data_IF_967867850882
#
_entry.id   IF_967867850882
#
_cell.length_a   1.000
_cell.length_b   1.000
_cell.length_c   1.000
_cell.angle_alpha   90.00
_cell.angle_beta   90.00
_cell.angle_gamma   90.00
#
_symmetry.space_group_name_H-M   'P 1'
#
loop_
_entity.id
_entity.type
_entity.pdbx_description
1 polymer ?
#
# COMPACT_ATOMS: atom_id res chain seq x y z
N UNK A 1 -25.23 -13.74 14.59
CA UNK A 1 -24.16 -14.19 15.37
C UNK A 1 -24.38 -14.38 16.77
N UNK A 2 -24.19 -15.13 17.60
CA UNK A 2 -24.38 -15.57 19.11
C UNK A 2 -22.87 -15.13 19.29
N UNK A 3 -22.85 -14.25 20.60
CA UNK A 3 -22.02 -13.60 21.26
C UNK A 3 -20.65 -14.37 21.82
N UNK A 4 -21.11 -15.76 21.53
CA UNK A 4 -20.18 -16.58 22.25
C UNK A 4 -18.76 -17.20 20.67
N UNK A 5 -19.89 -17.21 20.02
CA UNK A 5 -19.20 -17.84 18.44
C UNK A 5 -18.42 -16.16 17.54
N UNK A 6 -18.99 -15.41 17.91
CA UNK A 6 -18.02 -13.87 17.76
C UNK A 6 -16.51 -14.10 18.69
N UNK A 7 -16.60 -14.39 20.06
CA UNK A 7 -15.92 -14.55 20.97
C UNK A 7 -14.49 -15.29 20.60
N UNK A 8 -14.94 -16.41 20.02
CA UNK A 8 -14.82 -17.74 19.41
C UNK A 8 -13.75 -17.23 18.28
N UNK A 9 -14.34 -16.79 17.19
CA UNK A 9 -13.70 -16.31 15.97
C UNK A 9 -12.62 -15.18 16.31
N UNK A 10 -12.87 -14.04 17.30
CA UNK A 10 -12.15 -13.30 17.72
C UNK A 10 -10.69 -14.08 18.19
N UNK A 11 -10.97 -14.58 18.79
CA UNK A 11 -9.70 -15.21 19.51
C UNK A 11 -8.61 -16.33 18.48
N UNK A 12 -9.42 -16.80 17.90
CA UNK A 12 -8.86 -17.07 16.75
C UNK A 12 -7.66 -16.49 15.61
N UNK A 13 -8.60 -15.62 15.06
CA UNK A 13 -7.94 -14.47 14.40
C UNK A 13 -6.96 -13.47 14.98
N UNK A 14 -6.96 -13.19 16.24
CA UNK A 14 -5.78 -12.66 17.01
C UNK A 14 -4.55 -13.77 17.26
N UNK A 15 -4.99 -14.70 17.45
CA UNK A 15 -4.08 -15.80 17.26
C UNK A 15 -3.05 -15.96 16.01
N UNK A 16 -3.73 -15.63 15.02
CA UNK A 16 -3.11 -15.59 13.38
C UNK A 16 -2.41 -14.22 13.27
N UNK A 17 -2.83 -13.10 13.80
CA UNK A 17 -2.47 -11.51 14.10
C UNK A 17 -0.81 -11.77 14.64
N UNK A 18 -1.36 -12.50 15.69
CA UNK A 18 -0.16 -12.54 16.87
C UNK A 18 1.03 -13.60 16.69
N UNK A 19 0.58 -14.37 15.72
CA UNK A 19 2.00 -15.32 14.96
C UNK A 19 2.64 -14.34 13.82
N UNK A 20 1.87 -13.32 12.45
CA UNK A 20 2.57 -12.56 11.82
C UNK A 20 3.23 -11.48 13.02
N UNK A 21 2.70 -10.93 13.61
CA UNK A 21 3.58 -10.15 14.75
C UNK A 21 4.96 -11.09 15.01
N UNK A 22 4.92 -11.75 15.66
CA UNK A 22 6.01 -12.86 16.23
C UNK A 22 7.38 -12.94 14.67
N UNK A 23 6.67 -13.55 13.89
CA UNK A 23 7.24 -13.79 12.49
C UNK A 23 7.50 -12.59 12.29
N UNK A 24 7.21 -11.33 12.29
CA UNK A 24 7.79 -10.22 11.50
C UNK A 24 8.74 -9.32 12.61
N UNK A 25 8.71 -9.28 14.05
CA UNK A 25 10.09 -9.18 14.35
C UNK A 25 11.29 -9.61 14.60
N UNK A 26 11.44 -10.84 13.75
CA UNK A 26 12.39 -11.26 13.13
C UNK A 26 13.19 -10.36 12.51
N UNK A 27 12.58 -9.82 11.52
CA UNK A 27 13.39 -8.72 11.03
C UNK A 27 13.92 -7.42 11.56
N UNK A 28 13.30 -7.10 12.29
CA UNK A 28 13.53 -5.54 13.45
C UNK A 28 14.40 -5.73 14.23
N UNK A 29 15.56 -4.73 14.06
CA UNK A 29 16.92 -4.76 14.73
C UNK A 29 16.83 -3.84 16.01
N UNK A 30 16.20 -3.73 16.18
CA UNK A 30 15.52 -2.87 17.66
C UNK A 30 14.52 -3.98 18.54
N UNK A 31 14.73 -3.67 20.03
CA UNK A 31 13.62 -4.10 20.75
C UNK A 31 12.75 -3.83 21.30
N UNK A 32 12.35 -2.10 20.97
CA UNK A 32 11.18 -1.60 21.05
C UNK A 32 9.92 -1.97 20.75
N UNK A 33 10.29 -2.91 19.35
CA UNK A 33 8.89 -3.22 18.52
C UNK A 33 8.87 -4.85 19.44
N UNK A 34 9.95 -5.36 19.93
CA UNK A 34 9.16 -6.42 20.99
C UNK A 34 8.24 -6.17 21.88
N UNK A 35 7.91 -5.01 22.29
CA UNK A 35 7.20 -4.35 23.71
C UNK A 35 5.54 -4.63 22.98
N UNK A 36 5.59 -4.41 21.82
CA UNK A 36 3.94 -4.11 20.99
C UNK A 36 3.19 -5.26 21.61
N UNK A 37 2.27 -4.96 21.73
CA UNK A 37 1.05 -6.67 21.51
C UNK A 37 -0.16 -6.13 20.27
N UNK A 38 -0.55 -7.36 20.25
CA UNK A 38 -1.62 -7.07 19.32
C UNK A 38 -3.26 -7.23 20.12
N UNK A 39 -3.93 -6.39 19.63
CA UNK A 39 -5.39 -6.43 20.70
C UNK A 39 -6.28 -6.19 19.34
N UNK A 40 -7.51 -6.49 19.95
CA UNK A 40 -8.89 -6.64 18.77
C UNK A 40 -9.79 -5.06 19.50
N UNK A 41 -9.98 -4.28 18.82
CA UNK A 41 -10.72 -2.74 19.15
C UNK A 41 -11.37 -3.25 18.23
N UNK A 42 -13.36 -3.22 18.08
CA UNK A 42 -14.11 -2.80 17.34
C UNK A 42 -14.14 -1.64 17.02
N UNK A 43 -13.92 -0.50 17.96
CA UNK A 43 -13.82 0.97 18.11
C UNK A 43 -13.01 1.60 16.90
N UNK A 44 -11.94 0.95 16.47
CA UNK A 44 -11.43 1.67 15.52
C UNK A 44 -11.57 1.56 14.35
N UNK A 45 -12.88 0.92 13.84
CA UNK A 45 -12.84 0.60 12.79
C UNK A 45 -14.20 1.94 12.71
N UNK A 46 -15.18 1.99 13.90
CA UNK A 46 -16.12 2.72 13.95
C UNK A 46 -15.76 4.40 13.95
N UNK A 47 -14.41 4.43 14.38
CA UNK A 47 -13.50 5.83 14.71
C UNK A 47 -12.86 6.28 13.59
N UNK A 48 -12.40 5.61 12.90
CA UNK A 48 -11.25 5.41 11.81
C UNK A 48 -11.43 4.96 10.50
N UNK A 49 -12.59 4.01 9.89
CA UNK A 49 -12.98 3.35 9.16
C UNK A 49 -11.74 2.24 8.69
N UNK A 50 -10.77 1.66 9.44
CA UNK A 50 -9.35 1.10 9.30
C UNK A 50 -9.37 0.02 9.98
N UNK A 51 -9.48 -1.14 9.05
CA UNK A 51 -8.96 -2.30 9.69
C UNK A 51 -8.32 -2.82 10.68
N UNK A 52 -7.36 -1.94 10.64
CA UNK A 52 -6.04 -2.46 11.68
C UNK A 52 -5.25 -1.00 11.62
N UNK A 53 -4.67 -0.44 12.80
CA UNK A 53 -4.22 0.49 13.14
C UNK A 53 -2.66 0.57 14.33
N UNK A 54 -1.96 1.39 14.20
CA UNK A 54 -0.69 1.06 15.10
C UNK A 54 -1.10 2.16 16.43
N UNK A 55 -1.10 1.86 17.67
CA UNK A 55 -1.08 2.97 18.52
C UNK A 55 0.00 3.17 19.24
N UNK A 56 1.06 4.06 19.08
CA UNK A 56 2.54 4.01 19.36
C UNK A 56 2.84 4.23 20.69
N UNK A 57 1.61 5.25 21.46
CA UNK A 57 1.70 5.53 23.26
C UNK A 57 1.13 3.96 23.90
N UNK A 58 0.40 3.71 23.14
CA UNK A 58 -0.18 2.41 24.05
C UNK A 58 0.55 1.15 23.55
N UNK A 59 1.45 0.80 22.73
CA UNK A 59 2.46 0.37 22.24
C UNK A 59 1.65 -1.13 22.01
N UNK A 60 0.47 -0.74 20.95
CA UNK A 60 -0.38 -1.73 20.53
C UNK A 60 -0.67 -1.70 19.26
N UNK A 61 -0.57 -2.86 18.28
CA UNK A 61 -1.18 -2.37 16.98
C UNK A 61 -2.79 -3.38 17.14
N UNK A 62 -4.01 -3.16 16.53
CA UNK A 62 -5.31 -2.94 17.11
C UNK A 62 -6.24 -3.56 15.39
N UNK A 63 -6.26 -4.91 15.63
CA UNK A 63 -7.14 -5.03 14.82
C UNK A 63 -9.19 -5.10 14.86
N UNK A 64 -9.96 -4.62 13.86
CA UNK A 64 -10.94 -4.60 14.21
C UNK A 64 -11.97 -5.39 13.66
N UNK A 65 -11.48 -5.99 12.63
CA UNK A 65 -12.78 -7.35 12.38
C UNK A 65 -12.31 -8.43 12.37
N UNK A 66 -13.23 -9.09 12.36
CA UNK A 66 -15.05 -9.17 12.07
C UNK A 66 -15.69 -7.98 13.15
N UNK A 67 -16.17 -7.18 12.83
CA UNK A 67 -16.97 -6.67 13.85
C UNK A 67 -18.86 -6.53 13.15
N UNK A 68 -19.61 -5.41 13.69
CA UNK A 68 -20.93 -5.55 13.29
C UNK A 68 -21.14 -4.83 11.92
N UNK A 69 -20.45 -4.45 11.54
CA UNK A 69 -20.28 -3.40 10.00
C UNK A 69 -19.54 -4.55 8.73
N UNK A 70 -18.29 -5.34 9.20
CA UNK A 70 -17.67 -6.50 9.00
C UNK A 70 -17.70 -7.66 9.71
N UNK A 71 -18.26 -8.41 9.09
CA UNK A 71 -19.03 -9.38 9.99
C UNK A 71 -17.39 -10.99 9.72
N UNK A 72 -16.39 -10.53 9.12
CA UNK A 72 -15.48 -11.00 8.61
C UNK A 72 -14.36 -10.91 9.35
N UNK A 73 -13.09 -11.51 8.72
CA UNK A 73 -11.25 -10.91 8.82
C UNK A 73 -11.28 -10.30 7.13
N UNK A 74 -11.12 -8.85 7.65
CA UNK A 74 -10.53 -8.25 6.08
C UNK A 74 -8.70 -8.59 6.21
N UNK A 75 -8.22 -9.47 6.68
CA UNK A 75 -6.96 -9.46 6.18
C UNK A 75 -7.06 -11.13 6.48
N UNK A 76 -7.45 -11.91 5.84
CA UNK A 76 -7.58 -13.35 6.13
C UNK A 76 -6.42 -14.23 6.05
N UNK A 77 -5.49 -13.68 5.00
CA UNK A 77 -4.04 -15.06 4.94
C UNK A 77 -3.07 -14.23 5.42
N UNK A 78 -2.38 -15.08 5.92
CA UNK A 78 -1.01 -14.46 6.96
C UNK A 78 -0.15 -13.81 6.46
N UNK A 79 -0.22 -13.89 4.71
CA UNK A 79 0.97 -13.19 4.61
C UNK A 79 -0.06 -11.58 4.51
N UNK A 80 -0.95 -11.57 4.44
CA UNK A 80 -1.92 -10.19 4.45
C UNK A 80 -1.22 -9.49 6.08
N UNK A 81 -1.92 -10.51 6.66
CA UNK A 81 -1.58 -10.17 7.86
C UNK A 81 0.11 -9.51 8.25
N UNK A 82 0.71 -10.27 8.03
CA UNK A 82 2.29 -10.54 8.11
C UNK A 82 2.65 -8.74 7.22
N UNK A 83 2.40 -8.21 6.39
CA UNK A 83 2.72 -7.45 5.41
C UNK A 83 1.76 -5.82 6.19
N UNK A 84 0.57 -5.93 6.52
CA UNK A 84 -0.08 -4.73 7.11
C UNK A 84 0.53 -4.65 8.47
N UNK A 85 1.21 -5.66 9.44
CA UNK A 85 1.94 -5.46 10.65
C UNK A 85 3.07 -4.85 10.49
N UNK A 86 3.89 -5.18 8.91
CA UNK A 86 5.03 -4.71 8.91
C UNK A 86 4.86 -3.13 8.45
N UNK A 87 4.18 -2.66 7.12
CA UNK A 87 3.44 -1.86 7.21
C UNK A 87 2.72 -0.46 8.42
N UNK A 88 1.95 -0.73 9.46
CA UNK A 88 2.20 -0.16 10.41
C UNK A 88 3.28 0.28 11.47
N UNK A 89 3.94 -0.75 11.37
CA UNK A 89 5.24 -0.67 11.94
C UNK A 89 6.68 0.38 11.49
N UNK A 90 6.18 0.27 9.76
CA UNK A 90 7.08 1.13 8.97
C UNK A 90 6.72 2.43 9.24
N UNK A 91 5.81 2.72 9.86
CA UNK A 91 5.06 3.96 10.19
C UNK A 91 5.90 4.87 11.29
N UNK A 92 6.11 3.96 12.49
CA UNK A 92 7.18 4.59 13.44
C UNK A 92 8.48 4.63 12.82
N UNK A 93 8.98 4.09 12.16
CA UNK A 93 9.90 4.51 11.50
C UNK A 93 10.30 5.47 10.45
N UNK A 94 9.36 6.13 9.91
CA UNK A 94 8.59 7.30 8.91
C UNK A 94 8.78 8.45 10.10
N UNK A 95 8.24 8.42 11.62
CA UNK A 95 8.00 9.27 12.24
C UNK A 95 9.34 9.68 13.20
N UNK A 96 10.52 8.56 13.29
CA UNK A 96 11.38 8.57 14.37
C UNK A 96 12.82 9.27 12.86
N UNK A 97 12.72 8.98 11.96
CA UNK A 97 13.42 9.65 10.61
C UNK A 97 13.18 11.17 10.36
N UNK A 98 11.85 11.94 10.03
CA UNK A 98 11.48 12.90 9.53
C UNK A 98 10.70 13.59 10.55
N UNK A 99 10.31 13.08 11.72
CA UNK A 99 9.40 13.81 12.46
C UNK A 99 9.99 13.51 14.18
N UNK A 100 11.09 13.69 14.48
CA UNK A 100 11.75 13.53 15.86
C UNK A 100 11.44 13.94 16.61
N UNK A 101 10.29 13.74 17.91
CA UNK A 101 9.56 14.24 18.66
C UNK A 101 8.71 15.20 18.19
N UNK A 102 8.37 15.12 16.88
CA UNK A 102 7.28 16.15 16.62
C UNK A 102 5.97 15.24 16.00
N UNK A 103 5.18 14.85 16.75
CA UNK A 103 4.15 13.58 16.04
C UNK A 103 3.04 14.56 15.15
N UNK A 104 2.86 15.82 15.99
CA UNK A 104 1.48 16.71 15.35
C UNK A 104 2.07 17.24 13.97
N UNK A 105 3.20 17.37 13.40
CA UNK A 105 3.79 17.36 12.28
C UNK A 105 3.45 16.50 11.42
N UNK A 106 4.09 14.90 11.48
CA UNK A 106 3.67 13.97 11.33
C UNK A 106 1.96 13.98 10.81
N UNK A 107 1.67 13.96 11.59
CA UNK A 107 -0.07 13.85 11.72
C UNK A 107 -0.69 14.69 10.65
N UNK A 108 -0.19 15.79 10.20
CA UNK A 108 -0.31 17.13 9.61
C UNK A 108 0.10 16.27 8.61
N UNK A 109 0.95 16.41 8.06
CA UNK A 109 1.57 15.41 6.69
C UNK A 109 0.72 14.44 6.59
N UNK A 110 0.34 13.43 6.75
CA UNK A 110 -0.45 12.36 6.82
C UNK A 110 -1.99 12.63 6.80
N UNK A 111 -2.37 13.55 7.39
CA UNK A 111 -4.01 14.44 6.60
C UNK A 111 -3.37 14.94 5.11
N UNK A 112 -2.61 15.91 5.15
CA UNK A 112 -2.77 16.44 3.58
C UNK A 112 -1.78 15.40 2.20
N UNK A 113 -0.93 15.03 2.59
CA UNK A 113 -0.71 14.29 1.71
C UNK A 113 -0.64 12.57 1.68
N UNK A 114 -0.32 11.90 0.65
CA UNK A 114 0.17 10.31 0.55
C UNK A 114 1.29 9.51 0.85
N UNK A 115 2.11 10.90 0.88
CA UNK A 115 3.72 10.30 0.87
C UNK A 115 4.07 9.64 2.39
N UNK A 116 3.46 9.95 3.65
CA UNK A 116 3.61 8.97 4.57
C UNK A 116 3.02 7.75 4.77
N UNK A 117 2.09 7.25 3.73
CA UNK A 117 1.50 5.68 3.17
C UNK A 117 2.69 5.20 2.43
N UNK A 118 2.78 6.05 1.47
CA UNK A 118 4.09 5.95 0.17
C UNK A 118 5.21 5.21 0.87
N UNK A 119 5.91 6.18 1.74
CA UNK A 119 6.83 5.96 2.70
C UNK A 119 6.88 4.49 3.62
N UNK A 120 6.09 4.52 4.31
CA UNK A 120 5.62 3.23 4.74
C UNK A 120 5.35 2.33 4.27
N UNK A 121 4.57 1.99 3.31
CA UNK A 121 4.46 0.93 2.28
C UNK A 121 5.94 0.80 1.60
N UNK A 122 6.78 1.49 0.91
CA UNK A 122 8.11 1.87 0.41
C UNK A 122 9.00 0.98 1.37
N UNK A 123 9.49 1.44 2.63
CA UNK A 123 10.20 0.71 3.69
C UNK A 123 9.36 -0.95 4.20
N UNK A 124 8.23 -0.95 4.01
CA UNK A 124 7.73 -2.52 4.25
C UNK A 124 8.47 -3.04 3.01
N UNK A 125 7.75 -2.66 1.96
CA UNK A 125 8.35 -3.35 0.38
C UNK A 125 9.92 -3.74 0.51
N UNK A 126 10.77 -2.94 1.27
CA UNK A 126 12.18 -3.49 1.52
C UNK A 126 12.33 -4.57 2.23
N UNK A 127 11.52 -5.56 2.63
CA UNK A 127 11.83 -6.41 3.53
C UNK A 127 10.82 -7.78 3.21
N UNK A 128 9.45 -7.21 3.11
CA UNK A 128 8.73 -8.12 2.82
C UNK A 128 7.92 -8.11 1.50
N UNK A 129 8.27 -7.53 0.27
CA UNK A 129 7.23 -7.24 -1.01
C UNK A 129 6.21 -8.05 -1.52
N UNK A 130 5.99 -9.21 -1.60
CA UNK A 130 5.47 -10.05 -1.52
C UNK A 130 3.90 -9.98 -0.64
N UNK A 131 4.01 -9.48 0.64
CA UNK A 131 3.01 -9.43 1.37
C UNK A 131 2.64 -8.35 1.03
N UNK A 132 3.32 -7.21 0.64
CA UNK A 132 2.50 -5.80 0.51
C UNK A 132 1.70 -5.86 -0.66
N UNK A 133 2.27 -6.94 -1.96
CA UNK A 133 0.85 -7.01 -2.86
C UNK A 133 -0.20 -8.04 -2.34
N UNK A 134 0.13 -8.83 -1.39
CA UNK A 134 -0.84 -9.24 -0.81
C UNK A 134 -1.48 -8.48 -0.25
N UNK A 135 -1.70 -7.62 0.75
CA UNK A 135 -1.99 -6.62 1.69
C UNK A 135 -3.53 -5.71 0.49
N UNK A 136 -2.71 -5.25 -0.51
CA UNK A 136 -3.72 -4.44 -1.41
C UNK A 136 -4.10 -5.32 -2.06
N UNK A 137 -4.15 -6.57 -2.56
CA UNK A 137 -5.18 -8.26 -2.91
C UNK A 137 -6.13 -8.26 -1.89
N UNK A 138 -6.12 -8.56 -0.47
CA UNK A 138 -6.55 -8.74 0.14
C UNK A 138 -7.91 -7.77 0.83
N UNK A 139 -7.41 -6.32 0.91
CA UNK A 139 -7.73 -5.13 0.67
C UNK A 139 -9.01 -4.83 0.00
N UNK A 140 -8.64 -5.21 -1.35
CA UNK A 140 -9.39 -4.99 -2.79
C UNK A 140 -10.82 -6.30 -2.34
N UNK A 141 -10.34 -7.44 -1.75
CA UNK A 141 -11.20 -8.23 -2.26
C UNK A 141 -12.16 -8.10 -1.05
N UNK A 142 -11.71 -7.67 0.40
CA UNK A 142 -12.16 -7.49 1.10
C UNK A 142 -13.20 -6.87 1.42
N UNK A 143 -12.78 -5.26 0.67
CA UNK A 143 -13.74 -3.85 0.39
C UNK A 143 -15.20 -4.56 -0.59
N UNK A 144 -14.52 -5.23 -1.65
CA UNK A 144 -15.23 -5.68 -2.58
C UNK A 144 -16.63 -6.90 -2.16
N UNK A 145 -15.80 -7.73 -1.16
CA UNK A 145 -17.04 -8.68 -0.20
C UNK A 145 -17.72 -7.97 0.95
N UNK A 146 -17.39 -6.96 1.56
CA UNK A 146 -18.92 -6.05 1.89
C UNK A 146 -19.61 -5.55 1.34
N UNK A 147 -19.46 -5.63 0.22
CA UNK A 147 -20.03 -4.99 -0.86
C UNK A 147 -21.23 -5.97 -1.32
N UNK A 148 -21.00 -7.41 -1.47
CA UNK A 148 -21.39 -8.65 -2.17
C UNK A 148 -20.56 -8.93 -3.42
N UNK A 149 -19.61 -8.43 -3.81
CA UNK A 149 -18.87 -8.55 -4.93
C UNK A 149 -17.27 -9.36 -4.87
N UNK A 150 -17.22 -9.95 -4.16
CA UNK A 150 -15.55 -10.00 -3.54
C UNK A 150 -14.67 -10.59 -4.77
N UNK A 151 -15.42 -11.36 -5.95
CA UNK A 151 -14.65 -11.92 -7.10
C UNK A 151 -15.10 -11.13 -8.44
N UNK A 152 -15.24 -9.84 -8.25
CA UNK A 152 -15.96 -9.13 -9.15
C UNK A 152 -15.12 -8.08 -10.42
N UNK A 153 -14.21 -8.75 -10.14
CA UNK A 153 -12.93 -7.58 -11.33
C UNK A 153 -12.25 -8.84 -12.49
N UNK A 154 -12.43 -10.41 -12.02
CA UNK A 154 -11.58 -10.57 -12.96
C UNK A 154 -10.78 -11.35 -13.22
N UNK A 155 -10.01 -11.16 -14.57
CA UNK A 155 -9.01 -11.08 -14.96
C UNK A 155 -7.98 -9.78 -14.61
N UNK A 156 -8.61 -8.64 -14.22
CA UNK A 156 -7.85 -7.51 -13.98
C UNK A 156 -7.75 -7.19 -13.00
N UNK A 157 -8.17 -7.93 -11.59
CA UNK A 157 -7.82 -8.35 -10.22
C UNK A 157 -6.36 -7.69 -10.16
N UNK A 158 -5.54 -9.00 -10.32
CA UNK A 158 -3.95 -9.03 -10.50
C UNK A 158 -3.30 -8.05 -11.01
N UNK A 159 -3.31 -7.49 -12.15
CA UNK A 159 -2.98 -6.33 -12.54
C UNK A 159 -3.11 -5.10 -12.15
N UNK A 160 -4.35 -4.96 -11.63
CA UNK A 160 -5.00 -3.93 -10.48
C UNK A 160 -3.85 -3.63 -9.21
N UNK A 161 -4.07 -4.93 -8.59
CA UNK A 161 -3.73 -5.16 -7.49
C UNK A 161 -1.58 -4.62 -7.57
N UNK A 162 -0.71 -5.18 -8.79
CA UNK A 162 0.08 -4.62 -8.87
C UNK A 162 0.26 -3.00 -9.04
N UNK A 163 -0.08 -2.33 -9.66
CA UNK A 163 -0.54 -1.64 -10.56
C UNK A 163 -0.65 0.05 -8.75
N UNK A 164 -1.72 -0.63 -8.08
CA UNK A 164 -1.79 0.01 -6.69
C UNK A 164 -1.08 0.21 -6.05
N UNK A 165 -0.26 -1.15 -5.55
CA UNK A 165 0.94 -1.52 -5.08
C UNK A 165 1.91 -0.54 -5.13
N UNK A 166 2.03 -0.63 -6.78
CA UNK A 166 3.54 0.38 -7.30
C UNK A 166 2.81 1.58 -7.21
N UNK A 167 1.41 2.08 -6.71
CA UNK A 167 0.58 3.86 -6.85
C UNK A 167 1.19 3.49 -5.01
N UNK A 168 0.95 2.73 -4.05
CA UNK A 168 1.05 2.67 -2.65
C UNK A 168 2.39 2.39 -2.32
N UNK A 169 3.60 2.39 -2.90
CA UNK A 169 4.64 2.37 -3.12
C UNK A 169 5.35 4.09 -3.29
N UNK A 170 4.69 4.37 -4.00
CA UNK A 170 5.43 5.55 -4.91
C UNK A 170 6.43 5.29 -5.87
N UNK A 171 6.09 4.16 -6.54
CA UNK A 171 7.56 3.78 -7.33
C UNK A 171 7.32 3.92 -8.93
N UNK A 172 8.02 4.43 -9.97
CA UNK A 172 7.96 4.32 -11.15
C UNK A 172 7.31 3.02 -11.60
N UNK A 173 5.91 3.93 -13.09
CA UNK A 173 4.98 2.58 -13.54
C UNK A 173 4.73 3.65 -14.70
N UNK A 174 4.46 2.56 -15.78
CA UNK A 174 4.14 2.73 -17.17
C UNK A 174 2.97 2.70 -17.75
N UNK A 175 1.98 1.65 -17.09
CA UNK A 175 0.72 1.57 -17.28
C UNK A 175 0.05 2.73 -17.72
N UNK A 176 -1.12 2.73 -18.80
CA UNK A 176 -1.82 3.98 -19.10
C UNK A 176 -3.03 3.44 -17.77
N UNK A 177 -2.97 4.40 -17.04
CA UNK A 177 -4.13 3.66 -15.85
C UNK A 177 -5.56 4.18 -16.59
N UNK A 178 -5.98 5.48 -18.02
CA UNK A 178 -7.03 5.31 -18.16
C UNK A 178 -7.86 4.58 -18.85
N UNK A 179 -6.45 4.14 -19.77
CA UNK A 179 -6.77 2.82 -20.68
C UNK A 179 -7.49 1.63 -20.48
N UNK A 180 -6.18 1.66 -19.02
CA UNK A 180 -6.56 -0.02 -17.99
C UNK A 180 -8.03 0.40 -17.56
N UNK A 181 -8.18 1.58 -16.84
CA UNK A 181 -9.78 1.39 -16.12
C UNK A 181 -10.99 1.20 -17.60
N UNK A 182 -10.57 1.76 -18.41
CA UNK A 182 -11.70 1.94 -20.09
C UNK A 182 -11.82 0.40 -19.99
N UNK A 183 -10.39 -0.20 -20.58
CA UNK A 183 -10.82 -1.67 -20.64
C UNK A 183 -11.43 -2.47 -19.56
N UNK A 184 -11.53 -2.45 -18.34
CA UNK A 184 -12.22 -2.95 -16.91
C UNK A 184 -13.65 -2.36 -17.51
N UNK A 185 -14.04 -1.04 -17.70
CA UNK A 185 -15.06 -0.52 -18.30
C UNK A 185 -15.89 -1.44 -19.34
N UNK A 186 -15.41 -1.74 -20.16
CA UNK A 186 -15.29 -2.32 -21.38
C UNK A 186 -15.68 -3.54 -21.49
N UNK A 187 -15.07 -4.33 -20.85
CA UNK A 187 -15.15 -5.98 -19.94
C UNK A 187 -16.56 -6.12 -19.41
N UNK A 188 -17.23 -4.98 -18.52
CA UNK A 188 -18.18 -4.94 -17.91
C UNK A 188 -17.99 -5.65 -16.43
N UNK A 189 -17.28 -5.52 -15.92
CA UNK A 189 -16.76 -6.11 -14.43
C UNK A 189 -17.99 -5.62 -13.85
N UNK A 190 -18.34 -6.79 -12.61
CA UNK A 190 -19.00 -6.08 -12.26
C UNK A 190 -19.12 -5.31 -10.74
N UNK A 191 -17.70 -5.44 -10.35
CA UNK A 191 -17.79 -4.63 -8.93
C UNK A 191 -16.79 -3.44 -9.72
N UNK A 192 -16.84 -3.13 -10.51
CA UNK A 192 -15.50 -2.48 -11.26
C UNK A 192 -16.13 -0.47 -10.94
N UNK A 193 -17.63 -0.32 -10.66
CA UNK A 193 -18.19 1.04 -10.22
C UNK A 193 -17.62 0.33 -8.73
N UNK A 194 -17.69 -0.20 -8.19
CA UNK A 194 -17.61 -0.37 -6.61
C UNK A 194 -15.97 0.13 -6.17
N UNK A 195 -14.77 -0.09 -7.17
CA UNK A 195 -13.91 0.01 -6.95
C UNK A 195 -13.49 2.06 -7.03
N UNK A 196 -14.59 2.08 -8.13
CA UNK A 196 -14.53 3.82 -7.94
C UNK A 196 -15.20 4.23 -6.98
N UNK A 197 -16.04 3.47 -5.37
CA UNK A 197 -16.57 4.08 -4.47
C UNK A 197 -15.06 4.12 -3.50
N UNK A 198 -13.83 3.64 -3.72
CA UNK A 198 -12.54 3.94 -2.29
C UNK A 198 -12.78 4.99 -2.65
N UNK A 199 -11.76 5.65 -0.91
CA UNK A 199 -11.29 6.77 -0.64
C UNK A 199 -10.24 7.68 -1.81
N UNK A 200 -9.46 6.14 -2.23
CA UNK A 200 -8.20 7.03 -3.30
C UNK A 200 -7.92 5.91 -4.11
N UNK A 201 -7.25 6.07 -5.02
CA UNK A 201 -6.89 5.80 -6.20
C UNK A 201 -5.45 5.92 -6.40
N UNK A 202 -4.53 4.89 -6.15
CA UNK A 202 -3.15 4.98 -6.24
C UNK A 202 -2.58 4.98 -6.78
N UNK A 203 -3.11 4.26 -8.12
CA UNK A 203 -2.69 4.04 -9.09
C UNK A 203 -2.72 5.88 -10.55
N UNK A 204 -3.57 6.52 -9.57
CA UNK A 204 -2.93 8.02 -10.24
C UNK A 204 -1.97 8.84 -9.18
N UNK A 205 -1.24 8.19 -8.26
CA UNK A 205 -0.82 8.89 -7.05
C UNK A 205 1.13 8.96 -7.73
N UNK A 206 1.46 10.46 -6.91
CA UNK A 206 3.17 10.68 -7.61
C UNK A 206 3.96 9.45 -7.37
N UNK A 207 5.62 10.16 -6.86
CA UNK A 207 6.59 9.26 -6.75
C UNK A 207 6.13 9.74 -5.47
N UNK A 208 6.74 8.63 -4.62
CA UNK A 208 7.25 8.72 -3.22
C UNK A 208 8.18 9.69 -2.88
N UNK A 209 8.34 10.59 -1.82
CA UNK A 209 9.15 11.67 -1.02
C UNK A 209 9.44 11.79 0.34
N UNK A 210 10.58 12.85 0.15
CA UNK A 210 10.92 12.71 1.34
C UNK A 210 10.24 14.27 1.95
N UNK A 211 9.53 14.91 3.10
CA UNK A 211 9.06 15.94 3.15
C UNK A 211 9.00 17.22 2.98
N UNK A 212 10.37 17.43 2.56
CA UNK A 212 10.84 18.44 1.95
C UNK A 212 10.79 18.51 0.36
N UNK A 213 10.04 17.37 -0.45
CA UNK A 213 9.96 17.33 -1.68
C UNK A 213 8.44 17.44 -1.81
N UNK A 214 7.21 17.85 -1.10
CA UNK A 214 5.88 16.91 -0.93
C UNK A 214 5.37 18.34 -1.57
N UNK A 215 5.71 19.22 -1.80
CA UNK A 215 4.87 20.11 -2.74
C UNK A 215 5.23 20.72 -4.49
N UNK A 216 6.60 19.81 -4.31
CA UNK A 216 7.45 19.83 -6.00
C UNK A 216 5.97 19.48 -6.69
N UNK A 217 5.45 19.27 -7.44
CA UNK A 217 4.22 18.87 -8.61
C UNK A 217 5.21 18.03 -9.57
N UNK A 218 6.47 17.95 -10.17
CA UNK A 218 7.25 17.27 -10.50
C UNK A 218 7.14 15.67 -10.52
N UNK A 219 6.85 15.68 -9.25
CA UNK A 219 6.82 14.01 -8.40
C UNK A 219 5.54 13.78 -8.72
N UNK A 220 4.38 14.62 -9.15
CA UNK A 220 3.05 13.92 -9.16
C UNK A 220 1.80 13.90 -8.22
N UNK A 221 0.89 13.62 -8.15
CA UNK A 221 -0.41 13.86 -7.49
C UNK A 221 -0.26 13.13 -5.78
N UNK A 222 -0.17 14.10 -5.06
CA UNK A 222 0.39 13.38 -3.64
C UNK A 222 -0.35 14.19 -2.65
N UNK A 223 -1.09 15.26 -3.03
CA UNK A 223 -2.88 16.04 -2.18
C UNK A 223 -3.34 14.96 -2.40
N UNK A 224 -3.80 14.30 -1.15
CA UNK A 224 -5.32 13.45 -1.17
C UNK A 224 -6.32 14.29 -1.72
N UNK A 225 -6.65 15.58 -1.46
CA UNK A 225 -7.56 16.32 -2.35
C UNK A 225 -7.71 16.68 -3.80
N UNK A 226 -6.50 16.67 -3.98
CA UNK A 226 -6.45 16.45 -5.48
C UNK A 226 -6.63 14.98 -6.37
N UNK A 227 -5.92 14.00 -5.59
CA UNK A 227 -6.09 12.45 -5.91
C UNK A 227 -7.36 12.10 -5.82
N UNK A 228 -8.91 13.11 -4.83
CA UNK A 228 -9.72 12.53 -4.89
C UNK A 228 -10.96 13.43 -6.04
N UNK A 229 -10.39 14.34 -6.25
CA UNK A 229 -10.82 15.29 -7.64
C UNK A 229 -10.53 14.51 -8.79
N UNK A 230 -8.93 13.69 -8.88
CA UNK A 230 -8.93 13.22 -10.18
C UNK A 230 -9.46 12.20 -10.23
N UNK A 231 -9.99 11.23 -9.06
CA UNK A 231 -11.06 9.99 -9.21
C UNK A 231 -11.85 10.65 -9.61
N UNK A 232 -12.69 11.23 -9.18
CA UNK A 232 -14.10 11.88 -9.30
C UNK A 232 -14.46 12.49 -10.68
N UNK A 233 -13.09 12.77 -11.41
CA UNK A 233 -13.11 13.06 -12.77
C UNK A 233 -13.12 11.67 -13.41
N UNK A 234 -12.27 10.80 -13.25
CA UNK A 234 -12.01 9.68 -13.81
C UNK A 234 -12.97 8.85 -13.87
N UNK A 235 -14.28 8.82 -12.53
CA UNK A 235 -15.52 8.52 -12.63
C UNK A 235 -16.58 8.67 -13.70
N UNK A 236 -16.21 9.89 -14.27
CA UNK A 236 -17.03 10.78 -15.14
C UNK A 236 -16.34 9.74 -16.70
N UNK A 237 -15.57 10.16 -16.42
CA UNK A 237 -14.93 9.57 -18.26
C UNK A 237 -15.20 7.89 -18.13
N UNK A 238 -15.31 7.22 -17.00
CA UNK A 238 -15.58 6.06 -17.59
C UNK A 238 -17.19 5.23 -17.92
N UNK A 239 -17.59 7.16 -17.44
CA UNK A 239 -19.06 6.56 -17.64
C UNK A 239 -19.49 7.82 -19.24
N UNK A 240 -18.24 8.11 -19.91
CA UNK A 240 -18.64 8.48 -20.91
C UNK A 240 -18.90 10.61 -20.86
N UNK A 241 -18.90 10.33 -20.06
CA UNK A 241 -19.26 11.89 -19.33
C UNK A 241 -18.06 13.21 -19.69
N UNK A 242 -17.27 12.56 -19.71
CA UNK A 242 -15.74 13.13 -19.72
C UNK A 242 -15.32 12.22 -20.78
N UNK A 243 -14.54 13.43 -21.70
CA UNK A 243 -13.64 12.86 -22.50
C UNK A 243 -12.34 12.20 -22.36
N UNK A 244 -11.61 11.26 -23.17
CA UNK A 244 -10.24 11.55 -22.89
C UNK A 244 -9.33 12.29 -22.80
N UNK A 245 -9.58 13.30 -23.77
CA UNK A 245 -8.70 14.69 -24.12
C UNK A 245 -8.95 15.53 -22.95
N UNK A 246 -10.39 15.32 -22.13
CA UNK A 246 -10.41 16.60 -21.22
C UNK A 246 -9.98 15.96 -20.41
N UNK A 247 -9.93 14.28 -19.80
CA UNK A 247 -9.06 13.67 -19.05
C UNK A 247 -8.01 13.42 -18.14
N UNK A 248 -7.59 13.96 -19.66
CA UNK A 248 -5.70 13.55 -19.69
C UNK A 248 -5.37 15.36 -19.88
N UNK A 249 -6.20 16.30 -20.29
CA UNK A 249 -5.97 17.79 -19.67
C UNK A 249 -6.03 17.91 -18.13
N UNK A 250 -6.82 17.25 -17.49
CA UNK A 250 -6.98 17.65 -15.98
C UNK A 250 -6.09 16.86 -15.11
N UNK A 251 -5.54 15.78 -16.09
CA UNK A 251 -4.16 15.27 -15.21
C UNK A 251 -2.87 16.09 -15.45
N UNK A 252 -2.71 16.44 -16.30
CA UNK A 252 -1.66 17.42 -16.81
C UNK A 252 -1.60 18.77 -16.26
N UNK A 253 -2.73 19.59 -16.20
CA UNK A 253 -3.04 20.29 -15.01
C UNK A 253 -2.48 19.84 -13.45
N UNK A 254 -3.00 19.05 -12.89
CA UNK A 254 -2.79 18.36 -11.92
C UNK A 254 -1.67 17.94 -11.36
N UNK A 255 -0.47 17.70 -12.39
CA UNK A 255 0.98 17.24 -12.40
C UNK A 255 1.05 15.71 -12.61
N UNK A 256 0.09 15.35 -13.26
CA UNK A 256 -0.02 13.76 -13.01
C UNK A 256 1.53 13.41 -13.68
N UNK A 257 2.58 12.75 -12.82
CA UNK A 257 3.36 11.58 -13.29
C UNK A 257 3.37 10.09 -13.01
N UNK A 258 4.31 9.25 -13.31
CA UNK A 258 4.10 8.27 -12.79
C UNK A 258 5.53 7.87 -12.91
N UNK A 259 6.20 8.61 -13.65
CA UNK A 259 7.87 8.09 -14.41
C UNK A 259 8.78 9.82 -14.32
N UNK A 260 9.48 9.87 -13.67
CA UNK A 260 10.80 11.02 -14.20
C UNK A 260 11.32 10.33 -15.41
N UNK A 261 11.67 11.14 -16.43
CA UNK A 261 12.77 11.15 -17.24
C UNK A 261 13.46 11.91 -16.66
N UNK A 262 14.77 11.76 -16.74
CA UNK A 262 15.88 12.25 -16.56
C UNK A 262 16.27 13.16 -15.32
N UNK A 263 15.61 12.65 -14.28
CA UNK A 263 16.29 12.66 -12.62
C UNK A 263 17.31 12.05 -11.90
N UNK A 264 18.29 12.15 -11.18
CA UNK A 264 19.08 12.00 -10.46
C UNK A 264 18.19 11.15 -9.33
N UNK A 265 16.88 11.90 -8.85
CA UNK A 265 16.19 11.27 -7.68
C UNK A 265 15.68 9.71 -8.42
N UNK A 266 15.83 9.54 -6.92
CA UNK A 266 15.36 7.79 -6.90
C UNK A 266 14.62 7.70 -5.71
N UNK A 267 13.09 7.40 -5.98
CA UNK A 267 12.40 6.81 -4.67
C UNK A 267 12.68 6.17 -3.83
N UNK A 268 13.45 5.16 -4.13
CA UNK A 268 14.18 4.12 -3.35
C UNK A 268 14.73 4.52 -2.30
N UNK A 269 15.78 5.84 -2.37
CA UNK A 269 16.24 6.89 -1.52
C UNK A 269 15.55 7.76 -0.46
N UNK A 270 14.23 7.37 -0.97
CA UNK A 270 13.26 8.04 0.31
C UNK A 270 13.26 7.76 1.75
N UNK A 271 13.82 6.44 2.03
CA UNK A 271 13.50 5.76 3.22
C UNK A 271 14.86 5.00 3.84
N UNK A 272 15.00 4.99 5.32
CA UNK A 272 16.09 4.63 5.83
C UNK A 272 15.66 3.18 5.89
N UNK A 273 16.31 2.15 5.79
CA UNK A 273 16.65 1.01 7.09
C UNK A 273 17.33 0.33 7.84
N UNK A 274 17.59 1.58 8.42
CA UNK A 274 19.08 0.89 9.62
C UNK A 274 18.11 0.70 10.70
N UNK A 275 16.58 0.33 10.87
CA UNK A 275 15.94 -0.60 12.13
C UNK A 275 15.57 -2.38 11.36
N UNK A 276 16.10 -2.81 10.10
CA UNK A 276 15.64 -3.77 9.91
C UNK A 276 16.83 -4.67 9.68
N UNK A 277 16.90 -5.83 10.01
CA UNK A 277 17.81 -6.87 9.49
C UNK A 277 17.89 -7.56 8.05
N UNK A 278 19.08 -6.38 7.40
CA UNK A 278 19.21 -6.71 5.81
C UNK A 278 19.13 -8.16 5.65
N UNK A 279 19.89 -9.19 6.23
CA UNK A 279 20.41 -9.98 5.57
C UNK A 279 18.92 -11.40 5.38
N UNK A 280 17.82 -11.35 5.91
CA UNK A 280 16.52 -11.46 5.67
C UNK A 280 15.65 -11.06 4.77
N UNK A 281 15.62 -9.96 4.37
CA UNK A 281 14.68 -9.05 3.22
C UNK A 281 15.73 -9.35 2.08
N UNK A 282 17.02 -9.40 2.06
CA UNK A 282 17.56 -9.55 0.66
C UNK A 282 17.03 -10.77 -0.01
N UNK A 283 17.33 -11.97 0.27
CA UNK A 283 16.43 -13.37 0.03
C UNK A 283 14.92 -13.07 -0.73
N UNK A 284 14.66 -12.38 0.58
CA UNK A 284 12.91 -12.48 0.02
C UNK A 284 12.98 -11.41 -1.13
N UNK A 285 13.33 -10.78 -1.06
CA UNK A 285 13.29 -9.85 -2.54
C UNK A 285 13.86 -10.19 -3.86
N UNK A 286 14.72 -11.04 -3.97
CA UNK A 286 15.45 -11.68 -5.27
C UNK A 286 14.60 -12.96 -5.63
N UNK A 287 13.69 -13.74 -4.21
CA UNK A 287 12.28 -14.50 -5.10
C UNK A 287 11.11 -13.72 -5.54
N UNK A 288 10.64 -12.48 -4.94
CA UNK A 288 10.09 -11.86 -5.75
C UNK A 288 10.26 -11.17 -6.74
N UNK A 289 11.00 -11.06 -7.06
CA UNK A 289 12.16 -10.03 -8.25
C UNK A 289 11.58 -11.51 -9.38
N UNK A 290 11.98 -13.15 -9.30
CA UNK A 290 11.96 -13.43 -10.35
C UNK A 290 10.40 -14.09 -9.95
N UNK A 291 9.32 -13.98 -8.98
CA UNK A 291 7.97 -13.86 -9.42
C UNK A 291 7.56 -12.98 -10.70
N UNK A 292 8.33 -11.98 -10.46
CA UNK A 292 7.44 -10.58 -10.83
C UNK A 292 8.22 -10.60 -12.18
N UNK A 293 9.13 -11.10 -12.72
CA UNK A 293 9.82 -11.30 -14.17
C UNK A 293 8.95 -12.64 -14.62
N UNK A 294 8.75 -13.54 -14.42
CA UNK A 294 7.81 -14.54 -14.86
C UNK A 294 7.05 -14.11 -15.36
N UNK A 295 5.82 -13.48 -14.55
CA UNK A 295 4.53 -12.47 -14.54
C UNK A 295 4.68 -11.70 -15.53
N UNK A 296 6.08 -10.93 -16.05
CA UNK A 296 5.77 -10.00 -16.94
C UNK A 296 6.32 -10.67 -18.41
N UNK A 297 7.15 -11.85 -18.70
CA UNK A 297 6.96 -12.52 -19.65
C UNK A 297 6.17 -12.99 -20.02
N UNK A 298 4.62 -13.19 -19.47
CA UNK A 298 3.36 -13.73 -20.02
C UNK A 298 2.50 -12.94 -19.87
N UNK A 299 2.90 -11.55 -19.93
CA UNK A 299 1.42 -10.68 -19.37
C UNK A 299 1.69 -8.99 -20.38
N UNK A 300 0.83 -8.88 -21.03
CA UNK A 300 0.84 -7.38 -21.58
C UNK A 300 0.39 -6.31 -21.10
N UNK A 301 0.91 -6.05 -19.68
CA UNK A 301 0.79 -5.29 -18.71
C UNK A 301 1.74 -4.78 -18.27
N UNK A 302 2.49 -3.54 -18.44
CA UNK A 302 4.17 -3.03 -17.90
C UNK A 302 3.92 -3.20 -16.20
N UNK A 303 3.12 -3.50 -15.42
CA UNK A 303 3.54 -3.51 -13.94
C UNK A 303 3.94 -4.41 -13.38
N UNK A 304 4.02 -5.79 -14.27
CA UNK A 304 4.72 -6.96 -13.68
C UNK A 304 6.32 -6.34 -13.85
N UNK A 305 6.62 -6.26 -15.18
CA UNK A 305 7.93 -5.54 -15.38
C UNK A 305 8.24 -4.83 -14.35
N UNK A 306 7.57 -2.90 -14.04
CA UNK A 306 7.42 -2.15 -13.41
C UNK A 306 8.08 -2.37 -11.62
N UNK A 307 7.24 -3.62 -11.22
CA UNK A 307 7.15 -3.99 -9.71
C UNK A 307 8.43 -4.94 -9.71
N UNK A 308 9.00 -5.47 -10.65
CA UNK A 308 10.75 -6.59 -10.74
C UNK A 308 11.66 -5.38 -10.87
N UNK A 309 11.51 -4.30 -11.93
CA UNK A 309 12.19 -2.91 -11.54
C UNK A 309 12.25 -2.03 -9.72
N UNK A 310 11.60 -2.11 -9.22
CA UNK A 310 11.10 -1.49 -8.51
C UNK A 310 11.77 -2.69 -7.50
N UNK A 311 11.76 -3.68 -7.65
CA UNK A 311 12.52 -4.72 -6.21
C UNK A 311 13.92 -4.54 -6.79
N UNK A 312 14.40 -4.43 -7.90
CA UNK A 312 15.64 -4.71 -8.27
C UNK A 312 16.38 -3.08 -7.61
N UNK A 313 15.62 -2.30 -8.02
CA UNK A 313 16.18 -0.74 -7.28
C UNK A 313 16.35 -0.98 -5.64
N UNK A 314 15.58 -1.56 -5.07
CA UNK A 314 15.59 -1.78 -3.65
C UNK A 314 16.45 -2.75 -3.37
N UNK A 315 17.13 -3.56 -4.20
CA UNK A 315 17.79 -4.78 -4.10
C UNK A 315 19.24 -4.31 -4.17
N UNK A 316 19.37 -3.40 -5.28
CA UNK A 316 21.08 -2.88 -5.25
C UNK A 316 21.08 -1.64 -4.43
N UNK A 317 20.35 -0.99 -3.82
CA UNK A 317 20.31 -0.36 -2.70
C UNK A 317 20.97 -0.41 -1.42
N UNK A 318 19.97 -1.70 -0.86
CA UNK A 318 20.08 -2.37 0.44
C UNK A 318 21.70 -3.39 0.16
N UNK A 319 22.02 -4.04 -0.87
CA UNK A 319 23.35 -4.27 -1.32
C UNK A 319 24.39 -3.36 -0.65
N UNK A 320 24.55 -2.53 -1.45
CA UNK A 320 25.21 -1.47 -1.41
C UNK A 320 25.35 -1.17 -0.08
N UNK A 321 24.11 -0.42 0.87
CA UNK A 321 24.50 -0.28 2.49
C UNK A 321 25.23 -1.49 3.15
N UNK A 322 24.93 -2.73 2.93
CA UNK A 322 25.30 -4.05 3.45
C UNK A 322 26.44 -4.00 3.76
N UNK A 323 27.52 -3.53 2.36
CA UNK A 323 28.47 -3.67 2.56
C UNK A 323 29.70 -2.99 2.53
N UNK A 324 28.75 -1.89 3.20
CA UNK A 324 29.54 -0.45 3.59
C UNK A 324 29.69 -0.77 4.54
N UNK A 325 28.83 -1.36 5.86
CA UNK A 325 29.01 -2.18 7.09
C UNK A 325 29.00 -2.91 7.93
N UNK A 326 29.44 -4.15 6.64
CA UNK A 326 30.05 -4.94 6.55
C UNK A 326 31.96 -4.90 6.14
#
# INVERSE_FOLDING_TARGET
>A
MDEKDLSHQIAEIKTEWEAAFKTMLRYYENELFTRFTIEYDAATWYRFKNPALIYPIDREMRFSTPNADINFDYYPSRSAKLGIVGHNFAYLADIEEYYPYNFSLFMWEQKEFITPLQRANLRAAHFIPDTLAEVTREGLRSFLKSRGQGDGLGLYEDPLVVIETLGLMGMPRRDNILKFFKEVSEANESAFHLLLETPYLFSFAGLVTPPALNEDKKYGIRRREELTLIKMLMSRSVRAELSYEEMSTELQKAGYTTTIAESDYKPEDSVDLRWVKLDYAIERIKMSISEYEDKAAHSSYYCYADMADALRRIYEKERTAFRSYS
#
